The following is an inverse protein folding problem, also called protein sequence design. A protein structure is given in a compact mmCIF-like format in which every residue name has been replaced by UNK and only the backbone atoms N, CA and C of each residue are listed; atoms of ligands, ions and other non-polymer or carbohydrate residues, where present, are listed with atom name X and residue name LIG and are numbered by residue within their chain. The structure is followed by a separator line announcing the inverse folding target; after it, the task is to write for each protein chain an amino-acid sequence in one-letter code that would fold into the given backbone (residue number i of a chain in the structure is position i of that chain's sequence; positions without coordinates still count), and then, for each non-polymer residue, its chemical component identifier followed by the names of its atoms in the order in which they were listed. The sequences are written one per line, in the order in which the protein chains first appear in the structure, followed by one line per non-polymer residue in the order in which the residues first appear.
data_IF_399935015333
#
_entry.id   IF_399935015333
#
_cell.length_a   1.000
_cell.length_b   1.000
_cell.length_c   1.000
_cell.angle_alpha   90.00
_cell.angle_beta   90.00
_cell.angle_gamma   90.00
#
_symmetry.space_group_name_H-M   'P 1'
#
loop_
_entity.id
_entity.type
_entity.pdbx_description
1 polymer ?
#
# COMPACT_ATOMS: atom_id res chain seq x y z
N UNK A 1 -54.48 -1.50 14.99
CA UNK A 1 -53.24 -1.72 14.14
C UNK A 1 -53.64 -0.44 13.16
N UNK A 2 -52.45 0.09 12.88
CA UNK A 2 -52.59 1.04 11.86
C UNK A 2 -51.56 0.38 10.82
N UNK A 3 -52.22 0.22 9.64
CA UNK A 3 -51.77 -0.01 8.32
C UNK A 3 -51.09 1.48 7.76
N UNK A 4 -49.49 1.13 8.00
CA UNK A 4 -48.53 2.21 7.53
C UNK A 4 -48.37 1.32 5.61
N UNK A 5 -49.83 2.07 4.85
CA UNK A 5 -49.05 1.69 3.58
C UNK A 5 -48.26 2.99 2.98
N UNK A 6 -46.82 3.10 2.99
CA UNK A 6 -45.96 3.66 2.05
C UNK A 6 -46.31 4.32 0.89
N UNK A 7 -46.69 5.50 0.68
CA UNK A 7 -46.64 6.71 -0.42
C UNK A 7 -46.05 6.37 -1.48
N UNK A 8 -46.99 6.31 -2.24
CA UNK A 8 -45.97 5.80 -4.20
C UNK A 8 -44.90 6.77 -4.21
N UNK A 9 -44.85 7.67 -3.70
CA UNK A 9 -43.43 8.86 -3.90
C UNK A 9 -42.44 8.34 -3.21
N UNK A 10 -42.81 7.92 -1.80
CA UNK A 10 -41.58 6.95 -1.05
C UNK A 10 -41.26 5.82 -1.67
N UNK A 11 -42.16 5.02 -2.45
CA UNK A 11 -41.18 3.81 -3.36
C UNK A 11 -40.79 4.15 -4.23
N UNK A 12 -41.32 4.86 -4.88
CA UNK A 12 -40.35 5.90 -6.11
C UNK A 12 -39.31 6.06 -5.80
N UNK A 13 -38.93 7.32 -4.67
CA UNK A 13 -37.09 7.78 -4.20
C UNK A 13 -36.43 6.70 -4.15
N UNK A 14 -36.91 5.60 -3.55
CA UNK A 14 -36.32 4.44 -3.15
C UNK A 14 -35.74 3.84 -4.22
N UNK A 15 -36.53 3.06 -4.83
CA UNK A 15 -36.08 2.62 -6.57
C UNK A 15 -35.19 3.33 -7.14
N UNK A 16 -35.17 4.93 -7.21
CA UNK A 16 -34.14 5.88 -8.27
C UNK A 16 -32.88 5.23 -7.03
N UNK A 17 -33.51 5.96 -5.88
CA UNK A 17 -31.78 6.03 -5.05
C UNK A 17 -30.95 3.99 -4.55
N UNK A 18 -31.60 3.46 -5.17
CA UNK A 18 -31.55 1.62 -5.31
C UNK A 18 -30.36 1.81 -6.72
N UNK A 19 -31.13 1.90 -7.77
CA UNK A 19 -31.06 2.52 -9.06
C UNK A 19 -29.60 3.45 -9.21
N UNK A 20 -29.74 4.54 -9.10
CA UNK A 20 -28.53 5.65 -8.83
C UNK A 20 -27.21 4.66 -8.16
N UNK A 21 -27.52 4.19 -6.94
CA UNK A 21 -26.53 3.52 -6.20
C UNK A 21 -26.03 2.30 -6.86
N UNK A 22 -26.47 1.56 -7.31
CA UNK A 22 -26.47 0.31 -8.47
C UNK A 22 -25.28 1.08 -9.88
N UNK A 23 -26.16 2.05 -10.63
CA UNK A 23 -24.92 2.46 -11.42
C UNK A 23 -24.40 2.91 -11.02
N UNK A 24 -23.57 3.79 -9.74
CA UNK A 24 -22.34 4.23 -8.66
C UNK A 24 -21.33 3.21 -9.02
N UNK A 25 -21.72 1.93 -8.50
CA UNK A 25 -21.22 1.14 -8.05
C UNK A 25 -20.05 0.10 -9.24
N UNK A 26 -21.56 -0.25 -10.52
CA UNK A 26 -21.12 -0.29 -11.74
C UNK A 26 -20.36 0.77 -12.38
N UNK A 27 -20.20 1.58 -12.31
CA UNK A 27 -18.82 2.45 -12.78
C UNK A 27 -17.57 2.30 -12.44
N UNK A 28 -17.48 2.79 -10.82
CA UNK A 28 -16.57 2.13 -10.22
C UNK A 28 -15.76 0.93 -10.70
N UNK A 29 -16.56 -0.39 -10.35
CA UNK A 29 -16.04 -1.58 -10.84
C UNK A 29 -15.56 -1.27 -12.18
N UNK A 30 -16.06 -0.86 -12.97
CA UNK A 30 -15.48 -0.18 -14.42
C UNK A 30 -14.24 -0.02 -14.70
N UNK A 31 -14.52 1.63 -14.12
CA UNK A 31 -13.15 1.87 -13.38
C UNK A 31 -12.35 1.01 -13.38
N UNK A 32 -12.06 0.36 -12.31
CA UNK A 32 -11.34 -0.33 -11.41
C UNK A 32 -10.58 -1.31 -12.46
N UNK A 33 -11.29 -2.14 -13.50
CA UNK A 33 -11.36 -3.25 -13.99
C UNK A 33 -10.29 -2.89 -15.39
N UNK A 34 -10.70 -1.56 -16.07
CA UNK A 34 -10.02 -0.89 -16.75
C UNK A 34 -8.36 -0.51 -16.37
N UNK A 35 -8.54 0.35 -15.10
CA UNK A 35 -7.05 0.32 -14.52
C UNK A 35 -6.15 -0.44 -14.20
N UNK A 36 -6.74 -1.62 -14.05
CA UNK A 36 -5.96 -2.86 -13.56
C UNK A 36 -5.51 -3.44 -14.51
N UNK A 37 -6.07 -4.07 -15.94
CA UNK A 37 -5.63 -4.36 -17.39
C UNK A 37 -4.40 -3.68 -17.42
N UNK A 38 -4.52 -1.89 -17.32
CA UNK A 38 -3.28 -1.18 -18.18
C UNK A 38 -2.43 -1.20 -16.86
N UNK A 39 -2.26 -1.63 -15.58
CA UNK A 39 -1.16 -1.52 -14.67
C UNK A 39 -0.62 -3.09 -14.95
N UNK A 40 0.96 -2.54 -15.75
CA UNK A 40 1.72 -3.30 -15.79
C UNK A 40 2.21 -4.31 -14.68
N UNK A 41 2.77 -5.68 -14.49
CA UNK A 41 3.14 -6.20 -13.15
C UNK A 41 5.03 -6.19 -13.18
N UNK A 42 5.45 -6.23 -12.36
CA UNK A 42 7.17 -6.03 -12.32
C UNK A 42 7.08 -7.40 -11.68
N UNK A 43 8.40 -7.78 -10.50
CA UNK A 43 8.82 -9.06 -10.61
C UNK A 43 9.54 -8.74 -8.86
N UNK A 44 9.12 -8.94 -8.07
CA UNK A 44 9.32 -9.35 -6.56
C UNK A 44 10.42 -10.35 -6.46
N UNK A 45 11.75 -9.84 -5.24
CA UNK A 45 12.54 -10.90 -4.84
C UNK A 45 13.11 -10.67 -3.60
N UNK A 46 14.01 -11.49 -2.84
CA UNK A 46 14.26 -11.30 -1.79
C UNK A 46 13.81 -11.52 -0.78
N UNK A 47 14.07 -11.23 0.65
CA UNK A 47 13.03 -11.54 1.96
C UNK A 47 13.37 -10.21 2.16
N UNK A 48 11.66 -10.27 2.95
CA UNK A 48 11.51 -9.54 3.94
C UNK A 48 11.02 -9.59 5.56
N UNK A 49 11.83 -8.63 6.20
CA UNK A 49 11.78 -8.92 7.43
C UNK A 49 11.58 -7.57 7.87
N UNK A 50 9.96 -7.52 9.17
CA UNK A 50 9.58 -6.51 9.46
C UNK A 50 9.28 -6.83 11.25
N UNK A 51 10.29 -5.98 12.10
CA UNK A 51 10.37 -5.73 13.21
C UNK A 51 9.46 -4.95 13.79
N UNK A 52 9.26 -5.19 15.03
CA UNK A 52 7.97 -4.60 16.03
C UNK A 52 9.03 -3.71 16.57
N UNK A 53 8.50 -2.09 16.66
CA UNK A 53 9.12 -1.52 17.71
C UNK A 53 8.48 -1.13 19.22
N UNK A 54 7.39 -0.87 18.39
CA UNK A 54 5.83 -0.15 20.02
C UNK A 54 4.97 -0.27 18.73
N UNK A 55 3.79 0.33 19.10
CA UNK A 55 2.39 0.78 18.24
C UNK A 55 2.83 1.34 17.27
N UNK A 56 2.10 1.11 16.35
CA UNK A 56 2.27 1.88 14.90
C UNK A 56 3.70 2.46 14.45
N UNK A 57 4.71 1.85 14.92
CA UNK A 57 6.19 2.03 14.43
C UNK A 57 6.64 0.93 14.56
N UNK A 58 7.01 0.25 13.20
CA UNK A 58 7.95 -0.95 12.65
C UNK A 58 8.97 -0.61 11.67
N UNK A 59 10.04 -1.60 11.77
CA UNK A 59 11.20 -1.46 10.95
C UNK A 59 11.62 -2.61 9.92
N UNK A 60 11.89 -2.13 8.95
CA UNK A 60 11.94 -2.71 7.75
C UNK A 60 13.38 -2.79 7.65
N UNK A 61 14.21 -4.45 7.93
CA UNK A 61 15.16 -4.63 8.07
C UNK A 61 15.90 -5.22 6.67
N UNK A 62 16.50 -5.19 5.98
CA UNK A 62 17.17 -6.10 4.37
C UNK A 62 17.53 -7.02 4.82
N UNK A 63 17.32 -8.28 4.58
CA UNK A 63 18.28 -9.27 4.58
C UNK A 63 19.56 -9.03 3.74
N UNK A 64 20.57 -9.29 4.97
CA UNK A 64 22.24 -9.26 3.98
C UNK A 64 22.53 -9.70 2.87
N UNK A 65 21.78 -11.22 2.64
CA UNK A 65 22.82 -11.96 1.31
C UNK A 65 21.63 -11.75 0.36
N UNK A 66 20.40 -11.87 1.18
CA UNK A 66 18.94 -11.57 -0.62
C UNK A 66 17.71 -10.35 0.24
N UNK A 67 18.42 -9.00 0.21
CA UNK A 67 17.49 -8.00 0.50
C UNK A 67 16.01 -7.98 -0.32
N UNK A 68 15.09 -7.13 0.29
CA UNK A 68 13.62 -6.81 -0.47
C UNK A 68 14.43 -6.55 -1.84
N UNK A 69 13.43 -6.72 -3.12
CA UNK A 69 13.71 -5.72 -4.47
C UNK A 69 12.43 -6.38 -5.18
N UNK A 70 12.40 -4.82 -5.95
CA UNK A 70 10.99 -4.75 -6.80
C UNK A 70 11.84 -4.64 -8.28
N UNK A 71 11.64 -5.19 -8.94
CA UNK A 71 12.22 -4.66 -10.73
C UNK A 71 10.63 -4.34 -10.66
N UNK A 72 10.51 -3.00 -11.54
CA UNK A 72 9.53 -1.95 -12.05
C UNK A 72 9.55 -2.90 -13.45
N UNK A 73 8.43 -2.23 -14.30
CA UNK A 73 8.05 -2.81 -15.29
C UNK A 73 9.10 -2.41 -16.84
N UNK A 74 9.26 -1.16 -16.36
CA UNK A 74 10.98 -0.45 -16.71
C UNK A 74 11.85 -0.63 -17.53
N UNK A 75 12.16 -1.78 -16.02
CA UNK A 75 13.30 -2.50 -15.74
C UNK A 75 14.27 -1.99 -14.60
N UNK A 76 13.76 -1.10 -13.63
CA UNK A 76 14.36 -0.14 -12.77
C UNK A 76 14.03 -1.05 -11.39
N UNK A 77 15.45 -1.32 -10.55
CA UNK A 77 15.12 -2.52 -9.29
C UNK A 77 15.47 -1.06 -8.12
N UNK A 78 14.06 -1.19 -7.93
CA UNK A 78 13.94 -0.36 -6.40
C UNK A 78 14.34 -1.62 -5.29
N UNK A 79 15.22 -1.11 -4.27
CA UNK A 79 16.00 -2.08 -3.05
C UNK A 79 15.97 -1.26 -2.06
N UNK A 80 14.62 -1.51 -1.42
CA UNK A 80 14.54 -0.66 0.21
C UNK A 80 15.87 -1.03 1.44
N UNK A 81 16.23 0.31 1.53
CA UNK A 81 17.38 -0.31 2.56
C UNK A 81 16.13 0.07 4.08
N UNK A 82 17.21 -0.38 5.29
CA UNK A 82 16.70 0.18 6.56
C UNK A 82 16.01 1.23 6.92
N UNK A 83 14.84 1.31 7.13
CA UNK A 83 13.48 2.83 7.05
C UNK A 83 12.87 1.98 8.34
N UNK A 84 12.37 3.30 8.95
CA UNK A 84 11.09 2.90 9.77
C UNK A 84 9.56 3.08 8.69
N UNK A 85 9.10 2.15 9.20
CA UNK A 85 7.74 1.78 8.42
C UNK A 85 6.47 1.81 9.55
N UNK A 86 4.64 2.49 9.28
CA UNK A 86 3.82 2.07 10.08
C UNK A 86 2.96 0.83 8.92
N UNK A 87 3.69 0.42 8.35
CA UNK A 87 2.96 -0.28 6.98
C UNK A 87 2.50 0.17 6.33
N UNK A 88 0.71 -0.61 5.50
CA UNK A 88 0.21 0.17 4.76
C UNK A 88 -0.04 1.61 5.37
N UNK A 89 0.20 2.57 4.34
CA UNK A 89 -0.20 3.80 4.59
C UNK A 89 -1.47 4.33 4.31
N UNK A 90 -2.51 2.85 4.48
CA UNK A 90 -3.87 3.33 3.63
C UNK A 90 -4.31 3.64 5.19
N UNK A 91 -5.56 4.24 4.97
CA UNK A 91 -6.57 5.37 6.33
C UNK A 91 -6.73 3.83 7.08
N UNK A 92 -6.78 4.23 8.48
CA UNK A 92 -7.15 3.04 9.45
C UNK A 92 -8.60 2.41 9.35
N UNK A 93 -9.36 3.68 8.73
CA UNK A 93 -11.00 3.39 8.68
C UNK A 93 -11.11 1.82 7.89
N UNK A 94 -9.93 1.48 6.69
CA UNK A 94 -10.09 0.49 5.75
C UNK A 94 -9.42 -0.81 6.29
N UNK A 95 -8.46 -1.04 7.43
CA UNK A 95 -7.75 -2.04 7.84
C UNK A 95 -8.96 -3.09 8.60
N UNK A 96 -10.48 -2.96 8.20
CA UNK A 96 -11.23 -4.03 9.15
C UNK A 96 -11.65 -4.45 7.76
N UNK A 97 -11.57 -3.80 6.59
CA UNK A 97 -12.08 -4.70 5.19
C UNK A 97 -10.99 -5.86 5.11
N UNK A 98 -11.21 -6.65 4.22
CA UNK A 98 -10.58 -7.94 3.99
C UNK A 98 -9.90 -7.46 2.31
N UNK A 99 -8.10 -7.73 2.54
CA UNK A 99 -7.70 -7.51 1.39
C UNK A 99 -6.75 -5.48 1.72
N UNK A 100 -7.39 -5.01 2.82
CA UNK A 100 -7.06 -3.88 3.39
C UNK A 100 -6.23 -3.60 4.81
N UNK A 101 -5.40 -4.92 5.15
CA UNK A 101 -4.31 -5.04 6.01
C UNK A 101 -3.34 -4.39 5.75
N UNK A 102 -3.07 -3.72 7.23
CA UNK A 102 -1.52 -2.95 6.99
C UNK A 102 -0.56 -3.98 6.39
N UNK A 103 -0.63 -5.24 6.01
CA UNK A 103 0.69 -6.07 5.50
C UNK A 103 0.00 -7.06 4.53
N UNK A 104 -1.12 -7.02 4.31
CA UNK A 104 -1.77 -7.76 3.35
C UNK A 104 -0.45 -7.96 1.76
N UNK A 105 -0.57 -6.60 1.29
CA UNK A 105 0.43 -6.22 0.44
C UNK A 105 1.85 -5.63 0.73
N UNK A 106 2.35 -6.36 1.99
CA UNK A 106 3.85 -5.84 2.86
C UNK A 106 4.88 -6.16 1.70
N UNK A 107 5.07 -6.83 0.55
CA UNK A 107 6.05 -6.54 0.00
C UNK A 107 6.00 -4.99 -0.81
N UNK A 108 5.12 -4.80 -1.41
CA UNK A 108 4.53 -3.70 -2.21
C UNK A 108 4.74 -2.06 -0.83
N UNK A 109 3.97 -2.60 0.00
CA UNK A 109 3.99 -1.16 1.13
C UNK A 109 5.61 -0.92 1.23
N UNK A 110 6.22 -1.71 1.66
CA UNK A 110 7.88 -1.41 2.25
C UNK A 110 8.48 -0.57 0.82
N UNK A 111 8.19 -0.89 -0.53
CA UNK A 111 8.82 -0.69 -1.88
C UNK A 111 8.05 0.69 -1.25
N UNK A 112 6.82 1.06 -1.63
CA UNK A 112 6.08 2.71 -1.77
C UNK A 112 6.51 3.21 -0.28
N UNK A 113 6.53 2.87 0.87
CA UNK A 113 7.59 3.99 2.32
C UNK A 113 9.00 4.38 1.44
N UNK A 114 9.61 2.89 0.95
CA UNK A 114 10.55 3.45 0.66
C UNK A 114 11.08 4.74 -0.38
N UNK A 115 9.96 4.56 -1.69
CA UNK A 115 9.92 5.68 -2.55
C UNK A 115 9.96 7.15 -1.17
N UNK A 116 8.85 7.25 -0.30
CA UNK A 116 8.76 8.35 0.34
C UNK A 116 10.25 8.54 1.11
N UNK A 117 10.68 7.87 2.24
CA UNK A 117 11.81 7.93 2.33
C UNK A 117 13.04 8.77 1.66
N UNK A 118 13.44 7.76 0.37
CA UNK A 118 14.04 8.58 -0.68
C UNK A 118 13.78 9.98 -0.62
N UNK A 119 12.73 10.16 -1.24
CA UNK A 119 12.20 11.69 -1.34
C UNK A 119 12.55 12.30 -0.33
N UNK A 120 12.04 12.39 1.08
CA UNK A 120 12.01 13.12 2.19
C UNK A 120 13.62 13.09 2.45
N UNK A 121 14.72 12.13 2.50
CA UNK A 121 16.21 12.03 2.81
C UNK A 121 16.84 12.32 1.38
N UNK A 122 16.71 12.11 0.02
CA UNK A 122 17.37 13.00 -1.44
C UNK A 122 18.60 12.13 -1.10
N UNK A 123 18.23 10.89 -0.94
CA UNK A 123 19.02 9.79 -1.14
C UNK A 123 18.69 8.25 -2.40
N UNK A 124 19.60 7.70 -2.82
CA UNK A 124 19.43 7.16 -3.93
C UNK A 124 19.10 7.90 -5.11
N UNK A 125 18.25 6.79 -5.45
CA UNK A 125 17.55 7.43 -7.10
C UNK A 125 16.33 8.61 -6.32
N UNK A 126 16.18 8.96 -5.80
CA UNK A 126 15.16 9.80 -5.65
C UNK A 126 14.54 11.14 -6.57
N UNK A 127 15.46 11.36 -7.46
CA UNK A 127 15.03 12.10 -8.36
C UNK A 127 14.33 11.38 -9.72
N UNK A 128 14.72 10.18 -9.57
CA UNK A 128 13.76 8.79 -10.81
C UNK A 128 12.00 9.38 -10.31
N UNK A 129 12.32 9.24 -9.31
CA UNK A 129 10.87 9.31 -8.61
C UNK A 129 9.81 10.53 -8.29
N UNK A 130 8.58 10.27 -8.62
CA UNK A 130 7.79 11.85 -8.07
C UNK A 130 6.47 10.78 -7.94
N UNK A 131 5.77 11.92 -7.19
CA UNK A 131 4.17 11.38 -6.05
C UNK A 131 3.63 10.56 -6.59
N UNK A 132 3.40 10.80 -8.24
CA UNK A 132 2.37 9.99 -8.93
C UNK A 132 2.80 8.64 -9.23
N UNK A 133 4.62 9.08 -9.93
CA UNK A 133 4.91 7.77 -9.97
C UNK A 133 5.04 6.46 -8.71
N UNK A 134 5.12 6.69 -7.63
CA UNK A 134 5.50 6.48 -6.48
C UNK A 134 4.03 5.52 -6.41
N UNK A 135 2.57 6.03 -6.34
CA UNK A 135 1.69 5.50 -6.48
C UNK A 135 1.16 4.12 -7.53
N UNK A 136 1.77 5.02 -8.37
CA UNK A 136 2.04 3.68 -9.23
C UNK A 136 3.16 2.59 -10.01
N UNK A 137 4.07 2.35 -8.74
CA UNK A 137 4.78 1.36 -8.45
C UNK A 137 4.09 1.00 -7.86
N UNK A 138 3.34 0.91 -6.15
CA UNK A 138 2.57 0.48 -5.39
C UNK A 138 1.66 -0.15 -6.13
N UNK A 139 0.73 0.31 -7.45
CA UNK A 139 -0.42 -0.74 -8.17
C UNK A 139 0.51 -1.98 -8.86
N UNK A 140 1.58 -1.65 -9.09
CA UNK A 140 2.55 -2.27 -9.96
C UNK A 140 3.05 -3.69 -9.19
N UNK A 141 3.16 -3.12 -7.74
CA UNK A 141 3.27 -4.41 -6.99
C UNK A 141 2.18 -5.00 -6.21
N UNK A 142 1.41 -4.61 -5.87
CA UNK A 142 0.15 -5.28 -5.45
C UNK A 142 -0.74 -6.06 -6.94
N UNK A 143 -0.48 -5.38 -7.69
CA UNK A 143 -0.64 -6.48 -9.08
C UNK A 143 -0.02 -7.44 -9.41
N UNK A 144 1.29 -7.21 -8.75
CA UNK A 144 2.36 -8.21 -9.03
C UNK A 144 2.19 -9.34 -7.90
N UNK A 145 2.20 -9.20 -7.01
CA UNK A 145 1.12 -10.09 -6.02
C UNK A 145 0.37 -10.76 -6.16
N UNK A 146 -1.09 -10.01 -6.50
CA UNK A 146 -2.20 -10.90 -6.79
C UNK A 146 -2.27 -12.02 -7.76
N UNK A 147 -1.64 -11.21 -9.07
CA UNK A 147 -1.40 -12.08 -10.10
C UNK A 147 -0.70 -13.34 -9.51
N UNK A 148 0.44 -13.53 -8.97
CA UNK A 148 1.08 -14.46 -8.83
C UNK A 148 0.44 -15.57 -7.84
N UNK A 149 -0.27 -14.72 -6.91
CA UNK A 149 -1.41 -15.62 -5.92
C UNK A 149 -2.30 -16.55 -6.73
N UNK A 150 -3.28 -16.15 -8.18
CA UNK A 150 -3.67 -16.26 -8.90
C UNK A 150 -5.36 -15.76 -8.41
N UNK A 151 -4.95 -14.90 -7.15
CA UNK A 151 -6.56 -14.19 -6.46
C UNK A 151 -6.46 -12.12 -7.09
N UNK A 152 -6.69 -11.95 -8.23
CA UNK A 152 -7.03 -10.54 -8.59
C UNK A 152 -7.88 -9.90 -8.48
N UNK A 153 -7.70 -9.30 -7.47
CA UNK A 153 -8.55 -8.02 -7.10
C UNK A 153 -8.74 -6.59 -7.12
N UNK A 154 -9.13 -6.58 -8.65
CA UNK A 154 -9.27 -5.64 -9.42
C UNK A 154 -9.53 -3.85 -8.21
N UNK A 155 -10.18 -4.01 -7.85
CA UNK A 155 -11.16 -2.92 -6.77
C UNK A 155 -10.30 -2.73 -5.65
N UNK A 156 -9.36 -3.36 -5.70
CA UNK A 156 -8.92 -3.43 -4.07
C UNK A 156 -7.45 -2.76 -4.77
N UNK A 157 -6.55 -3.12 -5.85
CA UNK A 157 -5.71 -2.31 -6.31
C UNK A 157 -6.04 -0.79 -6.81
N UNK A 158 -7.49 -0.66 -7.01
CA UNK A 158 -7.95 0.92 -7.78
C UNK A 158 -8.08 1.59 -6.14
N UNK A 159 -8.84 1.20 -5.50
CA UNK A 159 -8.90 2.11 -4.44
C UNK A 159 -7.70 2.29 -3.39
N UNK A 160 -6.69 1.44 -3.59
CA UNK A 160 -5.48 1.53 -2.60
C UNK A 160 -4.80 3.11 -3.59
N UNK A 161 -4.96 2.61 -4.94
CA UNK A 161 -4.26 3.86 -5.35
C UNK A 161 -4.75 5.15 -5.73
N UNK A 162 -5.73 5.14 -5.51
CA UNK A 162 -6.68 6.20 -5.73
C UNK A 162 -6.56 6.80 -4.12
N UNK A 163 -6.14 6.11 -2.88
CA UNK A 163 -6.26 6.50 -1.34
C UNK A 163 -4.20 7.37 -1.56
N UNK A 164 -3.74 6.30 -1.73
CA UNK A 164 -2.09 6.77 -2.39
C UNK A 164 -2.20 8.01 -3.12
N UNK A 165 -2.64 8.35 -3.82
CA UNK A 165 -3.04 9.48 -4.71
C UNK A 165 -3.79 10.54 -3.83
N UNK A 166 -4.14 10.61 -3.01
CA UNK A 166 -5.21 11.69 -2.40
C UNK A 166 -4.33 13.14 -2.03
N UNK A 167 -5.07 14.21 -1.54
CA UNK A 167 -4.50 15.20 -1.50
C UNK A 167 -3.41 15.15 0.16
N UNK A 168 -3.96 14.31 0.81
CA UNK A 168 -3.24 14.12 2.16
C UNK A 168 -1.84 13.26 2.48
N UNK A 169 -1.90 12.44 0.87
CA UNK A 169 -0.84 11.29 0.98
C UNK A 169 0.08 12.41 -0.29
N UNK A 170 -0.35 13.64 -0.96
CA UNK A 170 0.46 14.32 -1.33
C UNK A 170 1.72 15.41 -0.58
N UNK A 171 0.53 15.92 0.65
CA UNK A 171 1.34 16.71 1.76
C UNK A 171 1.98 15.98 2.18
N UNK A 172 2.33 14.80 2.29
CA UNK A 172 3.18 14.18 3.52
C UNK A 172 4.33 13.87 2.34
N UNK A 173 4.02 13.75 0.99
CA UNK A 173 5.15 13.42 0.16
C UNK A 173 6.00 14.82 0.15
N UNK A 174 5.16 15.84 -0.25
CA UNK A 174 5.72 17.39 0.32
C UNK A 174 6.31 17.44 1.49
N UNK A 175 5.94 17.53 2.55
CA UNK A 175 5.89 18.11 3.94
C UNK A 175 6.67 16.86 4.87
N UNK A 176 6.55 15.86 4.56
CA UNK A 176 7.54 14.92 5.47
C UNK A 176 8.88 14.73 5.56
N UNK A 177 9.14 14.61 6.82
CA UNK A 177 10.47 14.61 7.60
C UNK A 177 11.90 13.87 7.27
N UNK A 178 12.75 13.54 6.73
CA UNK A 178 13.66 12.50 6.18
C UNK A 178 14.09 12.21 8.08
N UNK A 179 13.35 10.72 8.16
CA UNK A 179 13.44 10.15 9.66
C UNK A 179 15.01 8.67 9.34
N UNK A 180 16.17 9.40 10.14
CA UNK A 180 16.99 8.86 9.69
C UNK A 180 17.37 7.46 10.19
N UNK A 181 17.54 6.64 9.68
CA UNK A 181 17.60 5.20 10.52
C UNK A 181 19.02 5.23 11.50
N UNK A 182 19.75 5.91 11.53
CA UNK A 182 21.10 6.54 12.75
C UNK A 182 21.14 5.59 14.17
N UNK A 183 19.60 6.24 14.52
CA UNK A 183 18.97 5.58 15.88
C UNK A 183 19.12 4.04 15.94
N UNK A 184 18.99 3.72 14.47
CA UNK A 184 18.19 2.20 14.70
C UNK A 184 19.69 1.28 14.58
N UNK A 185 20.64 1.30 13.82
CA UNK A 185 22.13 0.84 14.40
C UNK A 185 22.43 0.56 15.75
N UNK A 186 22.01 1.11 16.66
CA UNK A 186 22.36 1.63 18.20
C UNK A 186 21.07 0.66 18.65
N UNK A 187 20.13 0.91 18.58
CA UNK A 187 18.96 -0.58 18.92
C UNK A 187 20.10 -1.94 19.10
N UNK A 188 20.84 -1.99 18.37
CA UNK A 188 21.79 -3.43 18.37
C UNK A 188 22.51 -3.66 19.60
N UNK A 189 22.01 -2.68 20.16
CA UNK A 189 22.86 -2.84 21.47
C UNK A 189 23.18 -4.36 21.86
N UNK A 190 24.70 -4.67 22.57
CA UNK A 190 24.90 -6.29 22.90
C UNK A 190 23.77 -6.73 23.76
N UNK A 191 23.22 -5.86 24.56
CA UNK A 191 22.50 -6.42 26.07
C UNK A 191 20.88 -6.01 25.86
N UNK A 192 20.53 -5.74 24.19
CA UNK A 192 19.04 -5.16 24.40
C UNK A 192 18.64 -6.60 23.90
N UNK A 193 16.72 -6.65 24.41
CA UNK A 193 15.75 -7.47 24.40
C UNK A 193 15.95 -8.15 22.46
N UNK A 194 15.91 -9.33 22.27
CA UNK A 194 16.16 -9.00 20.28
C UNK A 194 15.09 -9.01 20.13
N UNK A 195 15.10 -7.90 18.70
CA UNK A 195 13.56 -7.23 18.25
C UNK A 195 12.97 -9.07 18.05
N UNK A 196 11.30 -8.56 18.24
CA UNK A 196 10.07 -8.84 18.15
C UNK A 196 9.97 -9.15 16.66
N UNK A 197 9.76 -9.93 15.76
CA UNK A 197 9.66 -9.95 14.09
C UNK A 197 8.52 -10.35 14.11
N UNK A 198 8.11 -9.35 13.75
CA UNK A 198 6.09 -9.27 13.25
C UNK A 198 5.97 -9.95 12.04
N UNK A 199 6.86 -9.91 11.01
CA UNK A 199 6.85 -10.59 9.12
C UNK A 199 7.81 -10.89 9.20
N UNK A 200 7.91 -12.59 8.57
CA UNK A 200 9.13 -12.83 7.62
C UNK A 200 8.16 -13.41 6.22
N UNK A 201 8.44 -12.79 5.10
CA UNK A 201 8.37 -13.34 4.00
C UNK A 201 9.31 -13.65 2.78
N UNK A 202 9.15 -14.49 2.21
CA UNK A 202 10.16 -14.67 1.15
C UNK A 202 9.14 -14.01 -0.20
N UNK A 203 10.07 -12.90 -0.52
CA UNK A 203 9.67 -12.15 -1.86
C UNK A 203 10.19 -13.47 -3.27
N UNK A 204 9.20 -14.02 -3.66
CA UNK A 204 9.96 -15.08 -4.57
C UNK A 204 9.26 -14.37 -6.32
#
# INVERSE_FOLDING_TARGET
MRDRTATPQRRLSRILSIVVAGLALAATAGCASVFYSKTSTGAFAGKLTIEWVRPNLFIYRPDKDDPLRFTAPDGRVIQPRLMYTDGGSIPRLFWSAPDFGPWDFAPGYIIHDWLFQQHHCQVGDWQDYDFPKSATILAQGMKTQMEKAGQPEPTVVFAVYEAVRSPIAENLWNRGACVSPVGLESLAAPNAAPPVILLRVEAK
#
